data_IF_591141751455
#
_entry.id   IF_591141751455
#
_cell.length_a   1.000
_cell.length_b   1.000
_cell.length_c   1.000
_cell.angle_alpha   90.00
_cell.angle_beta   90.00
_cell.angle_gamma   90.00
#
_symmetry.space_group_name_H-M   'P 1'
#
loop_
_entity.id
_entity.type
_entity.pdbx_description
1 polymer ?
#
# COMPACT_ATOMS: atom_id res chain seq x y z
N UNK A 1 0.27 -2.84 -17.73
CA UNK A 1 -0.41 -1.84 -16.91
C UNK A 1 -1.39 -2.76 -15.63
N UNK A 2 -2.27 -3.67 -16.00
CA UNK A 2 -2.83 -4.35 -14.77
C UNK A 2 -1.95 -4.93 -14.09
N UNK A 3 -1.03 -5.79 -14.47
CA UNK A 3 -0.55 -6.76 -13.73
C UNK A 3 0.65 -5.80 -12.43
N UNK A 4 1.23 -4.81 -13.60
CA UNK A 4 1.73 -4.19 -12.71
C UNK A 4 0.97 -3.83 -11.58
N UNK A 5 0.36 -2.85 -11.55
CA UNK A 5 -0.40 -2.64 -10.48
C UNK A 5 -0.68 -3.26 -9.43
N UNK A 6 -1.12 -4.75 -9.72
CA UNK A 6 -1.50 -5.75 -9.02
C UNK A 6 -0.46 -6.27 -8.22
N UNK A 7 0.91 -6.66 -8.84
CA UNK A 7 1.67 -6.87 -8.19
C UNK A 7 2.72 -5.71 -7.12
N UNK A 8 2.52 -4.76 -7.59
CA UNK A 8 2.91 -3.43 -6.11
C UNK A 8 1.60 -3.70 -5.36
N UNK A 9 0.26 -3.87 -5.31
CA UNK A 9 -0.75 -3.64 -4.25
C UNK A 9 -1.62 -4.85 -3.64
N UNK A 10 -0.88 -6.39 -4.36
CA UNK A 10 -1.44 -7.47 -4.03
C UNK A 10 -0.53 -7.88 -3.57
N UNK A 11 0.89 -7.96 -4.55
CA UNK A 11 1.76 -9.05 -4.28
C UNK A 11 2.43 -9.26 -3.27
N UNK A 12 2.68 -10.31 -2.52
CA UNK A 12 3.53 -10.47 -1.21
C UNK A 12 4.51 -9.80 -0.93
N UNK A 13 4.64 -8.99 0.15
CA UNK A 13 5.67 -8.36 0.79
C UNK A 13 6.15 -9.00 2.40
N UNK A 14 7.59 -9.90 2.29
CA UNK A 14 8.06 -9.46 3.34
C UNK A 14 9.29 -8.39 4.07
N UNK A 15 9.49 -7.56 2.62
CA UNK A 15 10.40 -6.74 2.72
C UNK A 15 9.82 -5.44 1.88
N UNK A 16 10.62 -4.46 1.97
CA UNK A 16 9.63 -3.17 1.04
C UNK A 16 11.23 -3.92 -0.69
N UNK A 17 11.20 -4.73 -0.98
CA UNK A 17 12.28 -4.71 -2.06
C UNK A 17 11.51 -4.96 -3.50
N UNK A 18 10.59 -5.04 -3.18
CA UNK A 18 9.41 -5.21 -4.49
C UNK A 18 9.42 -3.73 -4.83
N UNK A 19 9.35 -2.92 -3.76
CA UNK A 19 9.23 -1.69 -4.22
C UNK A 19 10.44 -0.70 -4.56
N UNK A 20 11.43 -1.45 -4.09
CA UNK A 20 12.64 -1.01 -4.73
C UNK A 20 13.09 -1.39 -5.75
N UNK A 21 12.60 -2.47 -6.42
CA UNK A 21 13.34 -2.96 -7.20
C UNK A 21 12.39 -3.04 -8.14
N UNK A 22 10.87 -2.46 -7.93
CA UNK A 22 9.82 -1.75 -8.98
C UNK A 22 10.20 -0.24 -9.30
N UNK A 23 10.52 0.85 -8.48
CA UNK A 23 11.60 1.80 -8.73
C UNK A 23 12.48 1.89 -9.56
N UNK A 24 13.36 1.12 -9.40
CA UNK A 24 14.75 1.16 -10.27
C UNK A 24 14.23 0.38 -11.91
N UNK A 25 13.22 -0.31 -11.76
CA UNK A 25 12.44 -1.04 -13.63
C UNK A 25 11.88 0.18 -14.12
N UNK A 26 11.09 0.75 -13.31
CA UNK A 26 10.78 2.39 -13.70
C UNK A 26 11.47 3.07 -14.38
N UNK A 27 12.70 3.29 -13.37
CA UNK A 27 13.71 3.86 -13.95
C UNK A 27 14.78 4.04 -15.61
N UNK A 28 14.94 2.45 -15.45
CA UNK A 28 15.45 1.85 -16.15
C UNK A 28 14.69 2.62 -17.69
N UNK A 29 13.18 1.47 -17.51
CA UNK A 29 12.74 1.82 -18.87
C UNK A 29 12.32 3.38 -19.04
N UNK A 30 12.24 4.08 -17.98
CA UNK A 30 12.41 5.72 -18.95
C UNK A 30 13.45 5.98 -19.39
N UNK A 31 14.65 5.70 -19.17
CA UNK A 31 16.05 5.62 -19.70
C UNK A 31 16.25 4.90 -21.38
N UNK A 32 14.85 4.04 -21.49
CA UNK A 32 14.96 3.27 -22.58
C UNK A 32 16.62 1.98 -22.26
N UNK A 33 16.76 1.25 -21.05
CA UNK A 33 17.88 0.53 -20.76
C UNK A 33 17.07 -0.46 -21.50
N UNK A 34 17.83 -1.41 -22.53
CA UNK A 34 16.80 -3.22 -22.78
C UNK A 34 18.11 -3.88 -21.74
N UNK A 35 18.86 -3.56 -21.09
CA UNK A 35 19.82 -4.75 -20.60
C UNK A 35 20.92 -4.18 -19.75
N UNK A 36 20.72 -4.00 -18.16
CA UNK A 36 21.35 -3.34 -17.06
C UNK A 36 22.35 -5.12 -16.27
N UNK A 37 23.45 -4.63 -16.56
CA UNK A 37 24.42 -5.55 -15.39
C UNK A 37 23.73 -5.76 -14.33
N UNK A 38 23.70 -7.37 -13.72
CA UNK A 38 23.13 -7.37 -12.14
C UNK A 38 23.93 -6.77 -11.35
N UNK A 39 25.61 -6.59 -11.19
CA UNK A 39 26.15 -5.99 -10.39
C UNK A 39 25.54 -4.38 -10.36
N UNK A 40 25.46 -3.84 -11.56
CA UNK A 40 25.04 -1.98 -11.43
C UNK A 40 23.68 -2.35 -11.01
N UNK A 41 22.77 -3.11 -11.51
CA UNK A 41 21.34 -2.97 -10.64
C UNK A 41 21.75 -3.28 -9.05
N UNK A 42 22.59 -4.09 -8.40
CA UNK A 42 23.06 -4.27 -7.41
C UNK A 42 23.24 -3.05 -6.69
N UNK A 43 24.19 -2.36 -7.30
CA UNK A 43 24.73 -0.83 -6.87
C UNK A 43 23.56 -0.11 -6.83
N UNK A 44 23.08 -0.03 -7.64
CA UNK A 44 21.49 1.23 -7.88
C UNK A 44 20.64 0.73 -6.71
N UNK A 45 20.36 -0.79 -6.30
CA UNK A 45 19.66 -1.14 -5.54
C UNK A 45 19.83 -0.60 -3.93
N UNK A 46 21.32 -0.50 -3.66
CA UNK A 46 22.01 -0.47 -2.65
C UNK A 46 21.95 1.22 -2.25
N UNK A 47 22.29 1.86 -3.55
CA UNK A 47 22.66 3.08 -3.27
C UNK A 47 20.97 3.74 -3.06
N UNK A 48 19.76 3.14 -3.54
CA UNK A 48 18.68 3.34 -3.56
C UNK A 48 18.13 3.84 -1.70
N UNK A 49 18.57 2.15 -1.44
CA UNK A 49 18.11 2.05 0.06
C UNK A 49 18.99 2.60 1.25
N UNK A 50 20.21 3.23 0.77
CA UNK A 50 21.10 3.95 1.60
C UNK A 50 20.19 5.58 1.90
N UNK A 51 19.74 5.98 0.86
CA UNK A 51 18.99 6.92 0.47
C UNK A 51 17.88 7.19 1.58
N UNK A 52 17.11 5.72 1.45
CA UNK A 52 15.28 5.49 1.54
C UNK A 52 15.87 5.52 3.02
N UNK A 53 16.93 4.96 3.99
CA UNK A 53 17.14 4.36 4.96
C UNK A 53 17.48 5.38 5.96
N UNK A 54 17.50 6.52 5.48
CA UNK A 54 18.31 7.84 6.03
C UNK A 54 17.23 8.50 7.51
N UNK A 55 15.96 8.20 6.58
CA UNK A 55 15.03 8.26 7.53
C UNK A 55 14.74 7.91 8.46
N UNK A 56 15.33 6.57 8.94
CA UNK A 56 14.88 5.34 9.55
C UNK A 56 14.20 4.72 10.02
N UNK A 57 12.94 5.04 8.96
CA UNK A 57 12.34 4.00 8.53
C UNK A 57 12.09 2.88 7.84
N UNK A 58 11.55 1.59 8.72
CA UNK A 58 12.02 -0.13 8.78
C UNK A 58 11.54 -0.52 7.30
N UNK A 59 12.84 -1.33 6.59
CA UNK A 59 12.26 -1.76 4.89
C UNK A 59 11.58 -3.51 5.70
N UNK A 60 11.63 -4.02 6.60
CA UNK A 60 10.91 -4.94 7.04
C UNK A 60 10.35 -5.23 8.60
N UNK A 61 9.71 -6.13 8.96
CA UNK A 61 9.01 -6.03 10.03
C UNK A 61 9.54 -6.15 11.31
N UNK A 62 10.18 -5.12 12.24
CA UNK A 62 10.92 -5.00 13.30
C UNK A 62 10.23 -5.89 14.41
N UNK A 63 11.20 -6.23 15.28
CA UNK A 63 10.48 -7.12 16.47
C UNK A 63 11.77 -6.57 17.53
N UNK A 64 10.63 -6.58 18.75
CA UNK A 64 11.79 -6.10 19.91
C UNK A 64 11.91 -7.56 20.65
N UNK A 65 13.27 -8.33 20.80
CA UNK A 65 13.86 -9.29 21.65
C UNK A 65 14.43 -9.22 22.71
N UNK A 66 14.69 -9.14 23.69
CA UNK A 66 15.54 -8.92 25.23
C UNK A 66 15.85 -7.36 24.95
N UNK A 67 15.04 -6.54 24.60
CA UNK A 67 15.94 -5.16 24.09
C UNK A 67 17.01 -4.67 23.15
N UNK A 68 16.83 -6.03 22.26
CA UNK A 68 17.50 -5.56 20.93
C UNK A 68 16.52 -5.55 19.56
N UNK A 69 16.72 -4.36 18.94
CA UNK A 69 15.72 -5.10 17.42
C UNK A 69 16.53 -5.84 16.20
N UNK A 70 15.34 -6.70 16.26
CA UNK A 70 15.81 -7.74 15.13
C UNK A 70 14.71 -7.37 14.33
N UNK A 71 14.76 -7.94 12.71
CA UNK A 71 14.04 -7.70 11.48
C UNK A 71 14.61 -6.97 10.50
N UNK A 72 15.81 -6.09 10.69
CA UNK A 72 16.73 -5.43 9.78
C UNK A 72 16.94 -6.68 8.77
N UNK A 73 16.64 -5.76 6.90
CA UNK A 73 16.62 -6.83 6.27
C UNK A 73 18.33 -6.84 5.77
N UNK A 74 18.57 -7.50 4.92
CA UNK A 74 19.89 -7.68 4.45
C UNK A 74 20.48 -6.73 3.75
N UNK A 75 19.37 -5.51 3.27
CA UNK A 75 20.17 -4.37 2.28
C UNK A 75 20.31 -3.27 3.02
N UNK A 76 19.48 -2.97 4.34
CA UNK A 76 19.34 -1.86 5.66
C UNK A 76 20.70 -2.74 6.51
N UNK A 77 21.22 -3.81 6.56
CA UNK A 77 22.51 -4.43 7.27
C UNK A 77 23.92 -3.97 6.49
N UNK A 78 23.89 -4.16 5.29
CA UNK A 78 25.02 -3.78 4.26
C UNK A 78 24.97 -2.04 3.99
N UNK A 79 23.75 -1.41 4.22
CA UNK A 79 24.07 -0.27 3.84
C UNK A 79 24.71 0.67 5.62
N UNK A 80 24.34 0.19 6.51
CA UNK A 80 24.89 0.51 7.81
C UNK A 80 26.09 -0.25 8.00
N UNK A 81 26.64 -1.20 7.08
CA UNK A 81 27.95 -1.72 7.32
C UNK A 81 28.76 -0.51 6.33
N UNK A 82 27.95 -0.16 5.20
CA UNK A 82 29.31 1.21 4.50
C UNK A 82 29.05 2.38 4.84
N UNK A 83 28.06 2.89 6.48
CA UNK A 83 28.09 3.66 6.81
C UNK A 83 29.51 3.93 8.07
N UNK A 84 29.78 2.65 8.13
CA UNK A 84 30.90 2.70 9.20
C UNK A 84 32.35 2.64 9.19
N UNK A 85 32.17 1.36 7.52
CA UNK A 85 33.45 1.52 6.85
C UNK A 85 33.83 1.11 5.19
N UNK A 86 33.66 2.48 4.23
CA UNK A 86 33.40 2.93 2.94
C UNK A 86 34.35 1.62 2.07
N UNK A 87 35.78 0.40 2.95
CA UNK A 87 36.57 -0.06 2.03
C UNK A 87 35.52 -1.28 1.80
N UNK A 88 34.12 -1.74 2.44
CA UNK A 88 33.36 -2.40 2.06
C UNK A 88 32.71 -2.91 0.95
N UNK A 89 32.48 -1.73 0.42
CA UNK A 89 31.71 -1.48 -1.06
C UNK A 89 31.50 -2.64 -1.88
N UNK A 90 32.71 -3.00 -2.65
CA UNK A 90 32.40 -3.95 -3.19
C UNK A 90 31.86 -5.60 -2.68
N UNK A 91 31.73 -5.56 -1.47
CA UNK A 91 31.44 -7.11 -0.90
C UNK A 91 29.99 -6.67 -0.49
N UNK A 92 29.51 -5.70 -0.32
CA UNK A 92 28.06 -5.31 0.22
C UNK A 92 27.37 -5.20 -0.75
N UNK A 93 27.84 -4.98 -2.53
CA UNK A 93 27.26 -5.13 -3.93
C UNK A 93 26.66 -6.23 -4.13
N UNK A 94 27.76 -7.42 -3.68
CA UNK A 94 28.30 -8.96 -4.07
C UNK A 94 26.92 -9.34 -3.21
N UNK A 95 26.88 -9.06 -1.87
CA UNK A 95 25.81 -9.71 -0.85
C UNK A 95 24.80 -9.04 -1.14
N UNK A 96 24.33 -7.97 -1.93
CA UNK A 96 23.12 -7.64 -2.07
C UNK A 96 22.92 -8.27 -3.42
N UNK A 97 23.13 -8.06 -4.40
CA UNK A 97 22.91 -8.88 -5.04
C UNK A 97 22.64 -10.88 -4.80
N UNK A 98 23.64 -11.07 -4.24
CA UNK A 98 22.97 -12.73 -3.65
C UNK A 98 21.33 -12.78 -3.07
N UNK A 99 21.99 -12.07 -2.08
CA UNK A 99 20.57 -12.38 -0.61
C UNK A 99 19.91 -11.04 -0.66
N UNK A 100 19.17 -10.35 -1.23
CA UNK A 100 18.25 -9.49 -1.94
C UNK A 100 17.34 -9.26 -3.14
N UNK A 101 18.32 -9.31 -4.25
CA UNK A 101 17.96 -9.40 -5.66
C UNK A 101 18.11 -11.09 -6.12
N UNK A 102 18.68 -11.58 -6.27
CA UNK A 102 18.84 -13.28 -7.03
C UNK A 102 17.85 -14.33 -6.01
N UNK A 103 18.40 -14.37 -4.47
CA UNK A 103 17.46 -14.99 -3.89
C UNK A 103 16.44 -15.08 -3.23
N UNK A 104 15.57 -13.67 -3.74
CA UNK A 104 14.78 -13.18 -3.21
C UNK A 104 13.61 -12.37 -4.22
N UNK A 105 14.00 -10.68 -4.16
CA UNK A 105 12.92 -10.09 -5.09
C UNK A 105 13.11 -10.47 -6.29
N UNK A 106 13.93 -11.07 -7.53
CA UNK A 106 14.00 -10.74 -8.82
C UNK A 106 13.20 -12.47 -8.90
N UNK A 107 13.21 -13.14 -8.09
CA UNK A 107 13.20 -14.55 -8.26
C UNK A 107 11.52 -14.79 -8.30
N UNK A 108 10.61 -13.06 -6.94
CA UNK A 108 9.00 -13.07 -6.47
C UNK A 108 8.57 -12.00 -7.02
N UNK A 109 9.50 -10.92 -8.09
CA UNK A 109 8.83 -9.73 -8.27
C UNK A 109 7.06 -10.21 -8.91
N UNK A 110 7.60 -11.16 -10.31
CA UNK A 110 6.51 -11.31 -10.86
C UNK A 110 5.09 -12.53 -10.12
N UNK A 111 5.27 -12.94 -8.85
CA UNK A 111 4.70 -13.66 -8.17
C UNK A 111 3.38 -13.02 -7.45
N UNK A 112 2.12 -13.14 -8.12
CA UNK A 112 0.80 -13.13 -7.58
C UNK A 112 -0.03 -14.31 -7.06
N UNK A 113 -0.85 -13.92 -5.74
CA UNK A 113 -1.70 -15.13 -5.23
C UNK A 113 -0.97 -16.06 -5.69
N UNK A 114 0.19 -16.22 -5.37
CA UNK A 114 1.13 -17.79 -5.21
C UNK A 114 1.53 -18.18 -7.23
N UNK A 115 1.24 -17.75 -8.32
CA UNK A 115 1.46 -17.76 -9.35
C UNK A 115 1.91 -16.61 -9.82
N UNK A 116 2.52 -17.16 -11.45
CA UNK A 116 3.58 -16.58 -12.20
C UNK A 116 2.43 -15.51 -12.75
N UNK A 117 2.54 -14.05 -13.35
CA UNK A 117 1.92 -13.76 -14.09
C UNK A 117 2.50 -14.20 -15.63
N UNK A 118 1.80 -13.61 -16.53
CA UNK A 118 1.76 -14.63 -18.03
C UNK A 118 2.84 -13.85 -18.58
N UNK A 119 2.86 -12.61 -18.32
CA UNK A 119 3.75 -11.44 -19.38
C UNK A 119 4.98 -11.00 -18.30
N UNK A 120 6.14 -11.02 -18.00
CA UNK A 120 7.18 -10.66 -16.94
C UNK A 120 7.62 -9.47 -17.69
N UNK A 121 8.04 -8.52 -16.73
CA UNK A 121 8.60 -7.61 -17.20
C UNK A 121 10.13 -7.43 -17.26
N UNK A 122 10.64 -8.30 -16.56
CA UNK A 122 12.36 -8.76 -17.19
C UNK A 122 12.45 -9.90 -16.67
N UNK A 123 13.64 -10.52 -17.35
CA UNK A 123 13.69 -11.80 -17.31
C UNK A 123 15.62 -11.76 -16.75
N UNK A 124 16.13 -12.77 -16.22
CA UNK A 124 17.61 -12.74 -15.38
C UNK A 124 18.28 -13.78 -16.65
N UNK A 125 19.43 -13.25 -16.65
CA UNK A 125 20.87 -14.27 -16.97
C UNK A 125 21.68 -13.97 -15.86
N UNK A 126 22.76 -15.05 -15.88
CA UNK A 126 23.86 -15.10 -15.14
C UNK A 126 24.62 -13.88 -14.73
N UNK A 127 24.65 -12.68 -15.56
CA UNK A 127 24.95 -11.21 -15.83
C UNK A 127 24.00 -9.98 -15.94
N UNK A 128 22.87 -10.37 -16.37
CA UNK A 128 21.78 -9.19 -16.92
C UNK A 128 20.75 -9.03 -16.50
N UNK A 129 19.84 -8.01 -16.30
CA UNK A 129 18.80 -8.35 -16.08
C UNK A 129 18.00 -7.52 -17.47
N UNK A 130 17.49 -8.44 -18.52
CA UNK A 130 17.06 -7.94 -19.74
C UNK A 130 15.10 -7.63 -19.63
N UNK A 131 14.59 -6.39 -19.79
CA UNK A 131 14.13 -5.62 -19.65
C UNK A 131 12.93 -6.10 -20.97
N UNK A 132 11.68 -6.52 -20.57
CA UNK A 132 11.16 -7.16 -21.74
C UNK A 132 9.70 -5.91 -22.35
N UNK A 133 9.32 -6.01 -23.35
CA UNK A 133 8.68 -5.01 -24.05
C UNK A 133 7.49 -4.57 -23.20
N UNK A 134 6.62 -5.58 -22.41
CA UNK A 134 5.91 -5.44 -21.34
C UNK A 134 6.06 -4.49 -20.42
N UNK A 135 7.29 -4.09 -20.16
CA UNK A 135 8.04 -2.79 -19.16
C UNK A 135 8.12 -1.48 -19.56
N UNK A 136 8.78 -1.93 -21.08
CA UNK A 136 9.11 -0.87 -21.64
C UNK A 136 8.21 -0.05 -22.22
N UNK A 137 7.54 -0.26 -23.17
CA UNK A 137 6.09 -0.03 -23.61
C UNK A 137 4.87 0.61 -22.57
N UNK A 138 5.31 0.68 -21.30
CA UNK A 138 4.66 0.60 -19.91
C UNK A 138 4.70 1.98 -19.60
N UNK A 139 6.43 2.38 -19.82
CA UNK A 139 6.82 3.22 -19.25
C UNK A 139 8.16 4.42 -20.37
N UNK A 140 8.40 3.77 -21.23
CA UNK A 140 9.09 4.80 -22.10
C UNK A 140 8.66 6.22 -22.67
N UNK A 141 7.17 6.09 -22.64
CA UNK A 141 6.58 7.92 -23.13
C UNK A 141 6.17 8.48 -21.69
N UNK A 142 6.36 8.22 -20.44
CA UNK A 142 5.51 8.57 -19.46
C UNK A 142 4.12 8.92 -19.17
N UNK A 143 3.63 8.06 -19.80
CA UNK A 143 2.21 8.65 -19.73
C UNK A 143 1.54 7.63 -18.62
N UNK A 144 2.52 6.88 -17.94
CA UNK A 144 2.18 5.72 -16.86
C UNK A 144 2.65 6.94 -15.27
N UNK A 145 3.23 8.23 -15.68
CA UNK A 145 4.27 8.78 -14.39
C UNK A 145 3.46 8.56 -12.93
N UNK A 146 2.14 8.19 -13.31
CA UNK A 146 1.37 8.37 -11.65
C UNK A 146 1.37 6.77 -11.15
N UNK A 147 2.28 6.10 -11.78
CA UNK A 147 2.52 4.74 -11.42
C UNK A 147 4.00 4.40 -10.68
N UNK A 148 4.10 5.80 -10.76
CA UNK A 148 5.69 5.56 -10.04
C UNK A 148 5.61 6.62 -8.42
N UNK A 149 4.62 7.12 -8.83
CA UNK A 149 3.88 7.99 -7.28
C UNK A 149 2.53 6.79 -6.32
N UNK A 150 2.14 6.06 -7.36
CA UNK A 150 1.68 4.53 -6.58
C UNK A 150 2.18 3.96 -6.23
N UNK A 151 3.47 3.55 -6.27
CA UNK A 151 4.93 2.75 -6.37
C UNK A 151 5.12 3.31 -4.73
N UNK A 152 5.76 4.95 -4.85
CA UNK A 152 6.01 5.21 -3.72
C UNK A 152 5.40 5.61 -2.72
N UNK A 153 3.91 5.33 -2.58
CA UNK A 153 3.19 5.65 -1.74
C UNK A 153 2.83 4.10 -1.02
N UNK A 154 2.70 3.49 -2.18
CA UNK A 154 2.88 2.04 -1.23
C UNK A 154 4.33 1.18 -0.57
N UNK A 155 5.47 1.96 -0.89
CA UNK A 155 6.95 2.39 0.07
C UNK A 155 6.45 2.18 1.48
N UNK A 156 5.94 3.98 0.84
CA UNK A 156 5.68 4.63 2.78
C UNK A 156 4.82 3.99 3.38
N UNK A 157 3.82 3.14 2.64
CA UNK A 157 3.02 2.14 3.68
C UNK A 157 3.47 0.78 4.45
N UNK A 158 3.64 0.49 3.46
CA UNK A 158 4.79 -0.86 3.72
C UNK A 158 5.71 -0.65 4.96
N UNK A 159 6.60 0.38 4.89
CA UNK A 159 7.50 1.04 6.18
C UNK A 159 6.87 1.51 7.23
N UNK A 160 5.79 2.27 7.16
CA UNK A 160 4.64 2.71 8.23
C UNK A 160 4.43 1.30 9.11
N UNK A 161 3.98 0.49 8.09
CA UNK A 161 3.51 -1.11 8.47
C UNK A 161 4.39 -1.90 9.44
N UNK A 162 5.27 -2.31 9.30
CA UNK A 162 6.55 -2.56 9.22
C UNK A 162 7.39 -2.16 11.21
N UNK A 163 7.09 -0.90 11.12
CA UNK A 163 7.41 0.10 12.33
C UNK A 163 6.28 -0.10 13.84
N UNK A 164 5.20 -0.21 13.13
CA UNK A 164 3.98 -0.51 14.01
C UNK A 164 3.35 -1.52 14.76
N UNK A 165 4.10 -2.67 14.56
CA UNK A 165 3.58 -4.03 15.25
C UNK A 165 3.69 -4.12 16.31
N UNK A 166 3.84 -3.50 17.54
CA UNK A 166 3.93 -3.42 18.96
C UNK A 166 2.81 -3.03 19.46
N UNK A 167 1.65 -1.87 19.45
CA UNK A 167 0.69 -1.45 20.07
C UNK A 167 -0.76 -2.00 20.44
N UNK A 168 -0.04 -2.62 21.65
CA UNK A 168 -1.19 -3.15 22.91
C UNK A 168 -1.71 -2.54 23.22
N UNK A 169 -2.70 -1.51 22.35
CA UNK A 169 -3.43 -0.51 22.55
C UNK A 169 -4.75 -1.44 23.08
N UNK A 170 -5.40 -1.47 24.60
CA UNK A 170 -6.31 -1.64 25.22
C UNK A 170 -7.53 0.35 25.09
N UNK A 171 -8.47 0.37 24.76
CA UNK A 171 -9.04 1.04 24.96
C UNK A 171 -9.93 1.16 26.77
N UNK A 172 -9.86 2.53 26.94
CA UNK A 172 -10.95 2.67 28.42
C UNK A 172 -11.54 4.25 27.89
N UNK A 173 -12.50 4.71 28.31
CA UNK A 173 -12.98 5.87 27.51
C UNK A 173 -13.60 6.48 28.97
N UNK A 174 -13.01 8.06 28.96
CA UNK A 174 -13.45 8.79 30.77
C UNK A 174 -14.72 9.90 30.26
N UNK A 175 -15.76 9.68 30.95
CA UNK A 175 -16.74 10.39 31.10
C UNK A 175 -17.25 11.90 30.90
N UNK A 176 -16.39 12.66 30.07
CA UNK A 176 -16.12 14.30 29.90
C UNK A 176 -16.11 14.03 28.26
N UNK A 177 -16.60 13.07 27.54
CA UNK A 177 -16.93 13.15 26.10
C UNK A 177 -15.84 14.11 25.02
N UNK A 178 -14.47 14.38 25.18
CA UNK A 178 -14.24 14.45 24.12
C UNK A 178 -12.80 13.98 23.97
N UNK A 179 -12.06 13.30 24.57
CA UNK A 179 -10.52 13.01 23.97
C UNK A 179 -10.05 11.23 24.54
N UNK A 180 -9.80 10.63 22.95
CA UNK A 180 -8.66 9.61 23.55
C UNK A 180 -7.23 10.16 23.73
N UNK A 181 -6.62 9.94 25.03
CA UNK A 181 -5.15 10.03 24.85
C UNK A 181 -4.34 9.21 24.66
N UNK A 182 -3.26 9.49 23.80
CA UNK A 182 -2.26 8.65 23.90
C UNK A 182 -1.19 9.79 24.12
N UNK A 183 -0.23 9.78 25.68
CA UNK A 183 0.31 10.87 26.67
C UNK A 183 0.90 11.53 25.59
N UNK A 184 0.56 12.60 24.72
CA UNK A 184 1.49 13.72 24.51
C UNK A 184 1.96 13.29 23.27
N UNK A 185 1.32 13.22 21.80
CA UNK A 185 1.59 14.20 20.82
C UNK A 185 -0.01 13.60 19.99
N UNK A 186 -0.22 14.52 19.58
CA UNK A 186 -1.14 14.63 18.68
C UNK A 186 -0.93 14.11 16.89
N UNK A 187 -1.43 13.08 16.57
CA UNK A 187 -0.80 12.46 15.49
C UNK A 187 -2.07 13.15 14.73
N UNK A 188 -1.31 14.24 13.74
CA UNK A 188 -2.18 14.40 12.37
C UNK A 188 -2.40 13.92 11.68
N UNK A 189 -3.58 13.39 11.89
CA UNK A 189 -4.45 12.02 10.96
C UNK A 189 -3.84 12.35 9.30
N UNK A 190 -3.41 12.90 8.66
CA UNK A 190 -2.62 14.04 7.63
C UNK A 190 -1.25 12.42 7.88
N UNK A 191 -0.58 11.70 9.11
CA UNK A 191 0.43 11.18 8.64
C UNK A 191 -0.37 9.72 8.09
N UNK A 192 -1.52 9.36 7.76
CA UNK A 192 -1.88 8.40 7.83
C UNK A 192 -1.96 8.41 5.94
N UNK A 193 -2.13 10.07 5.27
CA UNK A 193 -2.59 10.21 3.67
C UNK A 193 -0.94 8.86 2.93
N UNK A 194 -0.47 9.05 2.99
CA UNK A 194 0.26 7.77 2.58
C UNK A 194 -0.25 6.37 2.42
N UNK A 195 -0.36 6.07 3.57
CA UNK A 195 -1.19 4.77 4.07
C UNK A 195 -2.52 5.09 3.21
N UNK A 196 -3.44 5.59 3.76
CA UNK A 196 -4.86 5.35 2.84
C UNK A 196 -4.54 5.48 1.58
N UNK A 197 -3.51 6.43 1.17
CA UNK A 197 -3.13 6.61 -0.33
C UNK A 197 -3.19 5.15 -0.93
N UNK A 198 -2.25 4.48 -0.50
CA UNK A 198 -2.01 2.87 -1.10
C UNK A 198 -2.78 2.23 -1.30
N UNK A 199 -4.52 2.29 -0.58
CA UNK A 199 -5.64 1.52 -0.95
C UNK A 199 -7.09 1.81 -1.49
N UNK A 200 -6.69 3.57 -2.30
CA UNK A 200 -7.51 4.47 -2.81
C UNK A 200 -6.56 4.54 -4.40
N UNK A 201 -5.74 4.16 -4.52
CA UNK A 201 -4.89 4.39 -6.28
C UNK A 201 -5.28 5.85 -6.86
N UNK A 202 -4.60 6.79 -5.45
CA UNK A 202 -4.80 7.94 -5.78
C UNK A 202 -6.00 8.85 -6.74
N UNK A 203 -7.20 8.11 -6.12
CA UNK A 203 -8.77 8.40 -6.01
C UNK A 203 -9.14 8.72 -4.62
N UNK A 204 -10.11 9.98 -4.77
CA UNK A 204 -10.65 10.62 -3.91
C UNK A 204 -12.20 9.44 -3.72
N UNK A 205 -12.42 9.36 -2.14
CA UNK A 205 -13.34 7.99 -1.98
C UNK A 205 -14.01 8.73 -1.84
N UNK A 206 -15.30 9.87 -2.08
CA UNK A 206 -16.42 10.28 -2.34
C UNK A 206 -16.79 10.35 -4.48
N UNK A 207 -16.10 11.35 -5.17
CA UNK A 207 -15.98 11.44 -6.52
C UNK A 207 -15.74 10.97 -7.05
N UNK A 208 -14.73 9.67 -6.64
CA UNK A 208 -13.82 8.65 -7.44
C UNK A 208 -12.50 9.07 -8.49
N UNK A 209 -12.58 10.99 -8.80
CA UNK A 209 -11.84 11.34 -9.33
C UNK A 209 -10.04 11.60 -8.60
N UNK A 210 -9.19 11.99 -10.02
CA UNK A 210 -7.36 11.60 -8.97
C UNK A 210 -7.65 13.05 -8.15
N UNK A 211 -6.94 12.54 -6.91
CA UNK A 211 -6.36 13.48 -5.57
C UNK A 211 -5.54 14.19 -6.36
N UNK A 212 -5.71 15.38 -5.78
CA UNK A 212 -5.42 16.78 -6.01
C UNK A 212 -4.91 17.64 -4.29
N UNK A 213 -4.02 18.18 -4.37
CA UNK A 213 -3.72 19.20 -2.94
C UNK A 213 -4.58 20.24 -3.11
N UNK A 214 -5.56 20.13 -1.73
CA UNK A 214 -5.26 19.44 -0.34
C UNK A 214 -5.94 18.38 -0.68
N UNK A 215 -5.02 17.19 0.07
CA UNK A 215 -5.77 15.94 0.23
C UNK A 215 -5.99 15.79 1.60
N UNK A 216 -7.59 15.93 1.78
CA UNK A 216 -8.06 15.07 3.20
C UNK A 216 -8.14 13.94 3.81
N UNK A 217 -7.80 13.50 4.92
CA UNK A 217 -8.30 12.32 5.30
C UNK A 217 -9.99 12.63 6.33
N UNK A 218 -10.59 11.63 6.36
CA UNK A 218 -12.40 11.74 6.60
C UNK A 218 -12.58 10.57 7.24
N UNK A 219 -13.41 10.74 8.14
CA UNK A 219 -14.23 9.57 8.93
C UNK A 219 -15.57 9.31 7.76
N UNK A 220 -16.01 8.22 7.23
CA UNK A 220 -16.63 8.05 6.14
C UNK A 220 -18.00 8.28 7.18
N UNK A 221 -18.20 7.11 8.34
CA UNK A 221 -19.12 7.43 9.76
C UNK A 221 -18.76 8.38 10.33
N UNK A 222 -19.62 9.12 10.72
CA UNK A 222 -19.03 10.81 11.30
C UNK A 222 -18.41 10.34 12.77
N UNK A 223 -17.29 10.99 12.98
CA UNK A 223 -16.25 10.67 14.30
C UNK A 223 -17.45 11.23 15.50
N UNK A 224 -18.55 12.09 14.92
CA UNK A 224 -19.58 12.02 16.40
C UNK A 224 -20.23 10.86 16.82
N UNK A 225 -20.01 9.81 15.45
CA UNK A 225 -21.14 9.15 16.13
C UNK A 225 -19.97 7.64 16.38
N UNK A 226 -19.32 7.43 15.77
CA UNK A 226 -18.18 6.11 15.98
C UNK A 226 -17.30 6.65 16.95
N UNK A 227 -16.35 7.39 17.40
CA UNK A 227 -15.80 8.20 18.74
C UNK A 227 -14.52 7.25 18.69
N UNK A 228 -13.84 7.36 17.40
CA UNK A 228 -12.68 6.61 17.46
C UNK A 228 -12.22 7.09 15.91
N UNK A 229 -10.69 6.43 16.11
CA UNK A 229 -9.76 7.09 14.78
C UNK A 229 -9.08 5.74 14.13
N UNK A 230 -9.72 4.98 13.85
CA UNK A 230 -9.83 3.51 13.42
C UNK A 230 -9.67 3.42 11.84
N UNK A 231 -8.59 2.77 11.33
CA UNK A 231 -8.91 3.11 10.36
C UNK A 231 -9.24 2.32 9.15
N UNK A 232 -10.21 1.14 9.73
CA UNK A 232 -11.38 0.86 8.43
C UNK A 232 -12.44 1.45 8.59
N UNK A 233 -12.65 2.98 9.17
CA UNK A 233 -13.14 3.78 9.18
C UNK A 233 -12.65 5.35 8.12
N UNK A 234 -11.49 5.09 8.06
CA UNK A 234 -10.24 6.74 8.17
C UNK A 234 -10.64 6.30 5.68
N UNK A 235 -10.43 7.63 5.32
CA UNK A 235 -10.87 7.90 3.78
C UNK A 235 -9.71 8.78 3.24
N UNK A 236 -8.93 8.94 2.38
CA UNK A 236 -8.97 10.39 1.55
C UNK A 236 -9.78 11.07 0.64
N UNK A 237 -9.80 11.67 0.56
CA UNK A 237 -11.12 12.89 -0.29
C UNK A 237 -10.47 14.45 -0.64
N UNK A 238 -10.58 14.77 -1.93
CA UNK A 238 -10.18 15.88 -2.04
C UNK A 238 -11.30 16.93 -0.98
N UNK A 239 -10.71 18.17 -0.27
CA UNK A 239 -11.21 19.32 0.76
C UNK A 239 -12.43 19.41 0.16
N UNK A 240 -12.89 19.81 -0.93
CA UNK A 240 -14.24 20.20 -1.32
C UNK A 240 -15.29 19.08 -1.26
N UNK A 241 -14.88 17.88 -1.00
CA UNK A 241 -15.92 16.61 -0.92
C UNK A 241 -15.72 16.21 0.56
N UNK A 242 -14.71 16.55 0.95
CA UNK A 242 -14.61 16.21 2.96
C UNK A 242 -15.34 17.39 3.58
N UNK A 243 -15.14 18.81 3.01
CA UNK A 243 -16.06 19.81 3.56
C UNK A 243 -17.76 20.17 2.94
N UNK A 244 -18.17 19.11 1.93
CA UNK A 244 -19.59 19.35 1.44
C UNK A 244 -20.12 18.06 2.36
N UNK A 245 -19.50 17.11 2.58
CA UNK A 245 -19.91 15.79 3.80
C UNK A 245 -20.33 16.35 5.03
N UNK A 246 -19.10 16.55 5.47
CA UNK A 246 -18.53 17.45 6.85
C UNK A 246 -19.04 15.83 8.07
N UNK A 247 -19.87 16.40 8.87
CA UNK A 247 -20.24 15.19 9.97
C UNK A 247 -22.02 14.99 9.60
N UNK A 248 -22.30 14.87 8.08
CA UNK A 248 -23.26 14.15 7.94
C UNK A 248 -22.78 12.57 7.34
N UNK A 249 -23.94 11.82 7.65
CA UNK A 249 -24.34 10.12 7.65
C UNK A 249 -24.26 9.97 5.71
N UNK A 250 -23.23 9.15 5.79
CA UNK A 250 -22.88 8.92 4.26
C UNK A 250 -24.09 7.96 3.65
N UNK A 251 -24.72 7.86 2.21
CA UNK A 251 -25.66 7.08 1.96
C UNK A 251 -25.03 5.79 2.05
N UNK A 252 -25.89 4.57 2.39
CA UNK A 252 -25.24 3.25 2.40
C UNK A 252 -24.44 2.68 1.30
N UNK A 253 -24.40 3.21 -0.34
CA UNK A 253 -23.23 3.05 -0.93
C UNK A 253 -22.24 3.42 -0.75
N UNK A 254 -21.91 4.61 0.05
CA UNK A 254 -20.55 4.68 0.43
C UNK A 254 -19.84 3.99 1.31
N UNK A 255 -20.90 3.77 2.48
CA UNK A 255 -20.90 2.24 3.62
C UNK A 255 -20.39 1.06 2.72
N UNK A 256 -21.12 0.60 1.65
CA UNK A 256 -20.89 -0.58 1.03
C UNK A 256 -19.43 -0.39 0.18
N UNK A 257 -18.83 0.51 0.09
CA UNK A 257 -17.89 1.17 -0.71
C UNK A 257 -17.01 1.10 0.36
N UNK A 258 -16.67 1.27 1.46
CA UNK A 258 -16.33 1.34 2.63
C UNK A 258 -15.55 -0.58 2.84
N UNK A 259 -16.68 -0.85 3.59
CA UNK A 259 -16.72 -2.32 3.29
C UNK A 259 -15.80 -3.48 2.22
N UNK A 260 -16.37 -2.94 0.96
CA UNK A 260 -15.57 -3.28 -0.04
C UNK A 260 -13.99 -2.91 -0.16
N UNK A 261 -13.47 -2.03 0.11
CA UNK A 261 -12.46 -1.26 0.00
C UNK A 261 -11.43 -2.06 2.05
N UNK A 262 -12.08 -2.41 2.76
CA UNK A 262 -11.59 -3.21 4.16
C UNK A 262 -11.04 -4.26 3.49
N UNK A 263 -12.11 -5.22 2.86
CA UNK A 263 -12.17 -6.65 2.69
C UNK A 263 -11.04 -6.32 1.29
N UNK A 264 -10.62 -5.73 0.44
CA UNK A 264 -9.87 -5.42 -0.35
C UNK A 264 -8.14 -5.07 0.28
N UNK A 265 -8.18 -4.77 1.40
CA UNK A 265 -6.98 -4.63 2.47
C UNK A 265 -6.81 -5.89 2.61
N UNK A 266 -7.43 -6.75 3.19
CA UNK A 266 -7.01 -7.95 3.66
C UNK A 266 -7.01 -8.96 3.01
N UNK A 267 -7.30 -8.88 1.58
CA UNK A 267 -7.20 -9.83 0.52
C UNK A 267 -4.99 -9.36 0.34
N UNK A 268 -4.69 -8.34 0.21
CA UNK A 268 -3.13 -8.39 0.22
C UNK A 268 -2.50 -8.17 1.60
N UNK A 269 -0.53 -8.26 1.06
CA UNK A 269 0.33 -8.76 2.39
C UNK A 269 0.46 -7.30 2.72
N UNK A 270 -0.60 -6.33 3.44
CA UNK A 270 -0.40 -5.50 4.08
C UNK A 270 0.05 -5.64 5.15
N UNK A 271 0.96 -4.86 6.25
CA UNK A 271 0.89 -5.16 7.89
C UNK A 271 -0.84 -4.67 8.12
N UNK A 272 -1.18 -3.87 7.99
CA UNK A 272 -2.87 -2.91 8.07
C UNK A 272 -3.97 -4.45 8.22
N UNK A 273 -3.40 -5.54 7.51
CA UNK A 273 -4.58 -6.79 7.57
C UNK A 273 -4.74 -7.31 8.98
N UNK A 274 -3.65 -7.11 9.72
CA UNK A 274 -3.64 -7.41 10.95
C UNK A 274 -4.57 -6.84 12.30
N UNK A 275 -4.30 -5.32 11.73
CA UNK A 275 -4.83 -3.99 12.58
C UNK A 275 -6.76 -4.40 12.11
N UNK A 276 -6.84 -4.34 10.59
CA UNK A 276 -8.62 -4.76 10.73
C UNK A 276 -8.97 -6.12 11.13
N UNK A 277 -8.40 -6.92 10.81
CA UNK A 277 -9.13 -8.17 11.72
C UNK A 277 -9.28 -7.71 13.50
N UNK A 278 -7.94 -7.14 13.79
CA UNK A 278 -8.48 -6.76 15.57
C UNK A 278 -9.34 -5.80 15.49
N UNK A 279 -9.57 -5.02 14.77
CA UNK A 279 -10.53 -4.11 14.82
C UNK A 279 -11.80 -4.52 14.13
N UNK A 280 -12.16 -5.13 13.04
CA UNK A 280 -13.55 -5.62 12.51
C UNK A 280 -14.00 -7.03 12.94
N UNK A 281 -12.64 -7.75 13.39
CA UNK A 281 -12.67 -9.43 13.39
C UNK A 281 -12.33 -9.94 11.70
N UNK A 282 -12.71 -11.55 12.19
CA UNK A 282 -11.74 -12.64 11.58
C UNK A 282 -12.28 -13.13 10.38
N UNK A 283 -13.56 -13.39 10.24
CA UNK A 283 -14.26 -13.21 9.04
C UNK A 283 -15.02 -11.95 8.18
N UNK A 284 -15.11 -12.40 6.90
CA UNK A 284 -16.10 -11.08 6.42
C UNK A 284 -17.32 -10.67 6.84
N UNK A 285 -17.87 -12.11 7.27
CA UNK A 285 -18.95 -11.12 8.11
C UNK A 285 -19.10 -10.87 9.33
N UNK A 286 -18.36 -11.10 10.36
CA UNK A 286 -18.75 -10.16 11.37
C UNK A 286 -17.93 -8.65 11.37
N UNK A 287 -17.12 -8.06 10.21
CA UNK A 287 -16.81 -7.34 9.65
C UNK A 287 -17.87 -6.72 9.09
N UNK A 288 -18.38 -7.24 7.99
CA UNK A 288 -19.57 -6.57 7.35
C UNK A 288 -20.46 -6.30 8.72
N UNK A 289 -20.79 -6.95 9.90
CA UNK A 289 -21.84 -6.79 10.52
C UNK A 289 -21.16 -5.62 11.62
N UNK A 290 -20.49 -5.69 11.98
CA UNK A 290 -19.38 -4.51 12.49
C UNK A 290 -19.56 -2.87 11.75
N UNK A 291 -19.42 -2.98 10.66
CA UNK A 291 -19.32 -1.71 9.99
C UNK A 291 -20.63 -1.34 9.65
N UNK A 292 -21.63 -2.11 9.81
CA UNK A 292 -22.75 -1.97 9.54
C UNK A 292 -23.80 -1.62 10.87
N UNK A 293 -23.12 -2.06 11.68
CA UNK A 293 -23.65 -2.05 13.14
C UNK A 293 -23.47 -0.27 13.69
N UNK A 294 -22.02 0.06 13.44
CA UNK A 294 -21.51 1.45 13.54
C UNK A 294 -22.56 2.70 12.83
N UNK A 295 -22.93 2.25 11.37
CA UNK A 295 -23.51 3.02 10.63
C UNK A 295 -25.20 2.78 11.60
N UNK A 296 -25.83 1.83 11.69
CA UNK A 296 -26.59 1.76 12.52
C UNK A 296 -26.78 2.76 13.80
N UNK A 297 -25.94 2.69 14.45
CA UNK A 297 -25.95 3.97 15.43
C UNK A 297 -25.65 5.29 15.26
N UNK A 298 -24.93 5.20 14.21
CA UNK A 298 -24.80 6.78 13.64
C UNK A 298 -26.06 7.24 13.17
N UNK A 299 -26.94 6.37 12.44
CA UNK A 299 -28.53 6.70 12.08
C UNK A 299 -29.29 7.09 13.02
N UNK A 300 -29.45 5.98 14.33
CA UNK A 300 -30.22 6.27 15.59
C UNK A 300 -29.50 7.58 16.50
N UNK A 301 -28.69 7.95 16.04
CA UNK A 301 -28.35 9.40 16.82
C UNK A 301 -28.78 10.80 15.85
N UNK A 302 -29.73 10.30 14.63
CA UNK A 302 -30.30 11.27 13.97
C UNK A 302 -29.80 12.26 12.99
N UNK A 303 -28.42 11.72 12.83
CA UNK A 303 -27.53 12.67 12.03
C UNK A 303 -28.36 12.65 10.41
N UNK A 304 -28.18 13.90 10.03
CA UNK A 304 -28.77 14.14 8.65
C UNK A 304 -27.87 13.48 7.26
N UNK A 305 -28.40 13.04 6.30
CA UNK A 305 -27.71 12.11 5.34
C UNK A 305 -27.06 12.95 4.31
N UNK A 306 -26.29 12.53 4.10
CA UNK A 306 -25.23 13.24 2.67
C UNK A 306 -25.93 12.11 1.45
N UNK A 307 -26.40 12.88 0.73
CA UNK A 307 -26.90 12.27 -0.72
C UNK A 307 -25.82 12.34 -1.86
N UNK A 308 -24.26 13.00 -1.73
CA UNK A 308 -23.50 12.36 -2.52
C UNK A 308 -23.05 13.76 -3.65
N UNK A 309 -22.34 13.09 -4.34
CA UNK A 309 -22.31 13.94 -5.72
C UNK A 309 -23.23 13.31 -6.86
N UNK A 310 -24.25 13.93 -7.27
CA UNK A 310 -25.20 13.44 -8.24
C UNK A 310 -24.40 13.24 -9.51
N UNK A 311 -23.13 13.12 -9.92
CA UNK A 311 -22.23 12.53 -11.14
C UNK A 311 -22.00 11.68 -11.19
N UNK A 312 -21.52 11.10 -9.21
CA UNK A 312 -20.64 10.00 -8.66
C UNK A 312 -21.59 8.87 -9.18
N UNK A 313 -21.26 7.67 -9.72
CA UNK A 313 -21.89 6.61 -10.11
C UNK A 313 -20.96 5.44 -9.75
N UNK A 314 -21.20 4.62 -8.69
CA UNK A 314 -20.49 3.35 -8.27
C UNK A 314 -19.95 2.83 -9.21
N UNK A 315 -21.07 2.40 -10.20
CA UNK A 315 -20.86 1.57 -11.25
C UNK A 315 -20.07 1.79 -12.12
N UNK A 316 -19.31 2.86 -12.42
CA UNK A 316 -18.55 3.77 -13.25
C UNK A 316 -16.66 3.43 -12.35
N UNK A 317 -17.17 3.22 -11.42
CA UNK A 317 -15.88 3.13 -10.57
C UNK A 317 -14.67 1.87 -11.60
N UNK A 318 -13.51 2.27 -12.20
CA UNK A 318 -13.27 1.48 -12.85
C UNK A 318 -11.98 0.74 -12.16
N UNK A 319 -11.51 1.51 -10.83
CA UNK A 319 -10.94 0.25 -9.83
C UNK A 319 -11.45 -0.45 -9.27
N UNK A 320 -12.93 -0.52 -8.75
CA UNK A 320 -13.86 -1.52 -8.05
C UNK A 320 -13.60 -2.46 -9.11
N UNK A 321 -14.33 -2.53 -10.35
CA UNK A 321 -14.21 -3.31 -11.86
C UNK A 321 -12.66 -4.04 -11.99
N UNK A 322 -11.83 -3.00 -11.59
CA UNK A 322 -10.78 -3.91 -12.45
C UNK A 322 -10.12 -4.70 -10.85
N UNK A 323 -10.43 -4.24 -9.49
CA UNK A 323 -10.45 -5.01 -8.51
C UNK A 323 -11.03 -6.50 -8.31
N UNK A 324 -12.22 -6.45 -8.73
CA UNK A 324 -12.96 -7.67 -8.61
C UNK A 324 -12.73 -8.67 -9.32
N UNK A 325 -12.20 -7.89 -10.79
CA UNK A 325 -11.38 -9.34 -11.78
C UNK A 325 -10.62 -9.66 -11.86
N UNK A 326 -9.79 -8.79 -11.08
CA UNK A 326 -8.05 -9.68 -10.94
C UNK A 326 -8.14 -10.96 -9.95
N UNK A 327 -9.30 -10.22 -8.81
CA UNK A 327 -9.45 -11.40 -7.83
C UNK A 327 -9.91 -12.62 -8.36
N UNK A 328 -10.50 -12.57 -9.11
CA UNK A 328 -11.31 -13.93 -9.65
C UNK A 328 -10.60 -14.46 -10.71
N UNK A 329 -10.60 -16.41 -10.40
CA UNK A 329 -9.94 -17.40 -11.10
C UNK A 329 -10.41 -17.13 -12.23
N UNK A 330 -11.26 -17.00 -12.84
CA UNK A 330 -12.00 -16.79 -14.59
C UNK A 330 -11.21 -15.50 -15.11
N UNK A 331 -10.59 -14.77 -14.34
CA UNK A 331 -9.44 -13.82 -15.33
C UNK A 331 -8.12 -14.99 -15.64
N UNK A 332 -8.17 -15.40 -14.56
CA UNK A 332 -6.19 -16.16 -14.63
C UNK A 332 -6.76 -17.25 -15.82
N UNK A 333 -7.93 -18.01 -15.90
CA UNK A 333 -8.24 -19.04 -17.17
C UNK A 333 -8.13 -18.21 -18.54
N UNK A 334 -8.89 -16.79 -18.36
CA UNK A 334 -9.21 -16.52 -19.59
C UNK A 334 -7.81 -15.60 -20.51
N UNK A 335 -6.86 -15.41 -19.53
CA UNK A 335 -5.53 -14.92 -20.06
C UNK A 335 -5.06 -16.23 -20.75
N UNK A 336 -4.98 -16.89 -20.00
CA UNK A 336 -3.88 -17.84 -20.33
C UNK A 336 -3.88 -18.91 -21.30
N UNK A 337 -5.89 -19.01 -21.64
CA UNK A 337 -6.14 -19.59 -22.92
C UNK A 337 -6.29 -18.82 -24.21
N UNK A 338 -5.62 -17.37 -23.93
CA UNK A 338 -5.07 -16.90 -25.03
C UNK A 338 -4.21 -16.77 -25.67
N UNK A 339 -3.16 -17.69 -25.23
CA UNK A 339 -1.93 -18.35 -25.16
C UNK A 339 -1.30 -19.22 -26.13
N UNK A 340 -2.76 -20.18 -26.29
CA UNK A 340 -2.58 -21.44 -26.79
C UNK A 340 -2.24 -21.18 -28.08
#
# INVERSE_FOLDING_TARGET
KDFWRALILYGSNMSTYKMGLGHLLINYANKNLQKVPLRDLSEDFLTLYQDRTKSGKPQGRRQMVDGVEKGLTYVEQEAMKMEQDDKSREKSVDAVLKNSLENMVLKKFHTLFKRQIPEPFYVTTDSHLILQDSLLNLFTDRQNSVMDSELSSRWDLLEFGFGNVHSDESLEIDENLEFVIQKRQRTQISRLRPVLNGYQNNACFYCGTELFDPIHVDHVIPHTAVQHDEIWNLVLSHEQCNLWKTDFLPQKHFVQRLINRNESVLKSDLPLKEELKKVLGITPEERNERVWGQYSIAKNKGLKIWEGDEKFDPAQDNFYKQMIRISNDSFWERKFDKIS
#
